data_IF_671537449537
#
_entry.id   IF_671537449537
#
_cell.length_a   1.000
_cell.length_b   1.000
_cell.length_c   1.000
_cell.angle_alpha   90.00
_cell.angle_beta   90.00
_cell.angle_gamma   90.00
#
_symmetry.space_group_name_H-M   'P 1'
#
loop_
_entity.id
_entity.type
_entity.pdbx_description
1 polymer ?
#
# COMPACT_ATOMS: atom_id res chain seq x y z
N UNK A 1 -0.86 -19.27 -6.97
CA UNK A 1 -0.28 -18.22 -7.97
C UNK A 1 0.27 -17.01 -7.10
N UNK A 2 1.18 -16.65 -6.40
CA UNK A 2 1.80 -15.99 -5.47
C UNK A 2 1.21 -14.23 -4.94
N UNK A 3 0.49 -14.30 -4.63
CA UNK A 3 -0.28 -13.12 -4.20
C UNK A 3 0.85 -12.04 -3.36
N UNK A 4 0.21 -10.66 -3.94
CA UNK A 4 0.94 -9.61 -3.27
C UNK A 4 0.49 -8.61 -2.93
N UNK A 5 0.60 -8.23 -1.64
CA UNK A 5 -0.03 -6.94 -1.16
C UNK A 5 0.92 -5.68 -0.90
N UNK A 6 0.36 -4.23 -1.87
CA UNK A 6 0.78 -3.68 -1.81
C UNK A 6 0.19 -2.21 -1.55
N UNK A 7 0.93 -2.25 -0.09
CA UNK A 7 0.91 -1.03 0.93
C UNK A 7 1.19 0.07 0.41
N UNK A 8 0.49 1.39 0.61
CA UNK A 8 0.47 3.05 0.75
C UNK A 8 0.69 3.34 1.89
N UNK A 9 1.79 3.70 2.46
CA UNK A 9 1.76 4.31 3.57
C UNK A 9 2.94 3.40 4.41
N UNK A 10 3.93 3.68 4.82
CA UNK A 10 5.37 2.89 5.87
C UNK A 10 4.38 3.64 7.30
N UNK A 11 3.34 2.98 7.74
CA UNK A 11 3.10 3.66 9.03
C UNK A 11 3.27 2.58 9.80
N UNK A 12 2.63 2.75 11.51
CA UNK A 12 2.68 1.75 12.64
C UNK A 12 1.92 0.27 12.43
N UNK A 13 0.78 0.45 11.49
CA UNK A 13 0.57 -0.43 11.14
C UNK A 13 0.42 -1.14 10.00
N UNK A 14 1.25 -0.70 9.20
CA UNK A 14 1.38 -1.23 8.10
C UNK A 14 2.62 -2.36 8.58
N UNK A 15 3.71 -2.42 9.63
CA UNK A 15 4.66 -2.70 10.02
C UNK A 15 3.83 -4.54 10.88
N UNK A 16 2.65 -4.68 11.15
CA UNK A 16 2.20 -5.49 11.75
C UNK A 16 1.38 -6.27 10.38
N UNK A 17 0.99 -5.46 9.34
CA UNK A 17 0.48 -5.82 8.14
C UNK A 17 1.55 -7.21 7.45
N UNK A 18 2.95 -6.29 7.61
CA UNK A 18 3.84 -7.57 7.05
C UNK A 18 3.72 -8.22 7.78
N UNK A 19 4.09 -8.52 9.02
CA UNK A 19 4.07 -9.90 9.93
C UNK A 19 2.87 -10.74 9.23
N UNK A 20 1.69 -10.65 9.64
CA UNK A 20 0.33 -11.14 8.85
C UNK A 20 0.52 -11.53 7.37
N UNK A 21 0.95 -10.63 6.30
CA UNK A 21 1.28 -10.84 5.22
C UNK A 21 2.00 -12.15 5.29
N UNK A 22 3.47 -12.48 5.99
CA UNK A 22 4.30 -12.81 5.78
C UNK A 22 4.17 -14.13 6.15
N UNK A 23 3.15 -14.62 7.50
CA UNK A 23 2.62 -15.49 8.45
C UNK A 23 1.68 -16.17 6.99
N UNK A 24 0.94 -15.60 6.68
CA UNK A 24 -0.04 -15.98 5.62
C UNK A 24 0.70 -16.23 4.25
N UNK A 25 2.00 -16.22 4.08
CA UNK A 25 2.91 -16.42 2.87
C UNK A 25 2.58 -15.44 1.65
N UNK A 26 1.84 -14.46 1.80
CA UNK A 26 1.74 -13.66 0.75
C UNK A 26 3.12 -12.34 0.81
N UNK A 27 3.38 -12.31 -0.49
CA UNK A 27 4.95 -10.94 -0.26
C UNK A 27 3.92 -10.04 -0.30
N UNK A 28 4.70 -8.86 0.62
CA UNK A 28 4.92 -7.49 0.33
C UNK A 28 5.42 -6.56 0.18
N UNK A 29 5.12 -5.51 -0.79
CA UNK A 29 5.56 -4.37 -1.47
C UNK A 29 5.62 -3.06 -0.25
N UNK A 30 6.33 -2.05 0.26
CA UNK A 30 5.79 -1.08 0.73
C UNK A 30 5.90 0.13 -0.33
N UNK A 31 5.44 1.19 -0.45
CA UNK A 31 5.53 2.39 -0.59
C UNK A 31 5.39 3.13 -0.06
N UNK A 32 6.06 4.36 -0.20
CA UNK A 32 6.06 5.88 0.78
C UNK A 32 6.99 6.92 0.21
N UNK A 33 6.77 7.78 0.02
CA UNK A 33 7.45 8.92 -0.36
C UNK A 33 8.57 9.49 0.90
N UNK A 34 7.99 9.61 1.84
CA UNK A 34 9.26 9.36 3.08
C UNK A 34 10.37 8.34 3.47
N UNK A 35 11.37 8.29 2.66
CA UNK A 35 12.28 7.31 3.29
C UNK A 35 12.85 6.93 4.29
N UNK A 36 12.45 7.77 5.39
CA UNK A 36 13.14 7.58 7.01
C UNK A 36 11.52 6.21 7.60
N UNK A 37 10.75 6.31 6.73
CA UNK A 37 9.73 5.16 7.06
C UNK A 37 10.40 4.15 6.72
N UNK A 38 10.63 4.02 5.04
CA UNK A 38 10.53 2.62 4.56
C UNK A 38 12.44 2.24 4.88
N UNK A 39 11.82 0.98 6.16
CA UNK A 39 13.77 0.74 6.27
C UNK A 39 13.74 -0.86 7.15
N UNK A 40 14.35 -1.44 6.64
CA UNK A 40 14.82 -2.92 7.09
C UNK A 40 14.35 -2.83 8.48
N UNK A 41 14.31 -1.97 9.71
CA UNK A 41 14.33 -2.21 10.76
C UNK A 41 12.87 -2.14 10.63
N UNK A 42 11.95 -1.47 10.36
CA UNK A 42 10.81 -1.77 10.29
C UNK A 42 9.58 -2.73 9.14
N UNK A 43 10.33 -2.88 8.54
CA UNK A 43 10.03 -3.57 7.43
C UNK A 43 11.40 -4.98 6.96
N UNK A 44 11.40 -5.66 7.50
CA UNK A 44 12.44 -6.98 7.51
C UNK A 44 11.82 -7.64 6.25
N UNK A 45 11.16 -7.98 5.98
CA UNK A 45 10.62 -8.89 4.87
C UNK A 45 9.64 -8.28 3.63
N UNK A 46 9.76 -6.78 3.52
CA UNK A 46 8.87 -6.47 2.51
C UNK A 46 9.95 -6.04 1.44
N UNK A 47 9.27 -5.66 0.55
CA UNK A 47 9.98 -4.95 -1.03
C UNK A 47 10.12 -3.34 -0.50
N UNK A 48 11.15 -2.61 -0.70
CA UNK A 48 10.93 -1.26 0.11
C UNK A 48 10.93 0.04 -1.52
N UNK A 49 9.95 0.54 -1.75
CA UNK A 49 9.65 1.10 -3.26
C UNK A 49 9.68 3.05 -2.17
N UNK A 50 10.93 3.58 -1.95
CA UNK A 50 10.93 4.74 -1.99
C UNK A 50 10.38 5.78 -2.93
N UNK A 51 9.04 6.42 -2.67
CA UNK A 51 8.47 7.34 -4.14
C UNK A 51 7.23 7.93 -3.77
N UNK A 52 6.70 8.94 -4.75
CA UNK A 52 5.21 9.16 -4.47
C UNK A 52 4.33 7.90 -5.38
N UNK A 53 3.20 7.30 -4.32
CA UNK A 53 2.77 6.70 -5.44
C UNK A 53 1.79 6.93 -6.76
N UNK A 54 2.08 7.88 -7.38
CA UNK A 54 1.68 8.30 -8.83
C UNK A 54 3.05 8.22 -9.47
N UNK A 55 3.96 7.96 -9.40
CA UNK A 55 5.51 7.75 -9.57
C UNK A 55 5.57 6.71 -9.77
N UNK A 56 5.33 6.49 -9.03
CA UNK A 56 6.06 4.58 -8.82
C UNK A 56 5.18 3.34 -9.09
N UNK A 57 4.03 3.90 -8.94
CA UNK A 57 2.59 2.87 -9.24
C UNK A 57 2.51 2.91 -10.79
N UNK A 58 3.07 2.61 -11.72
CA UNK A 58 3.00 2.75 -12.77
C UNK A 58 2.76 1.76 -13.87
N UNK A 59 2.51 1.32 -15.19
CA UNK A 59 2.08 0.28 -15.67
C UNK A 59 2.58 -1.04 -15.14
N UNK A 60 2.00 -1.91 -14.94
CA UNK A 60 2.65 -3.11 -14.90
C UNK A 60 2.89 -3.21 -13.27
N UNK A 61 2.73 -2.08 -12.39
CA UNK A 61 3.18 -2.39 -10.98
C UNK A 61 2.19 -3.20 -10.11
N UNK A 62 0.86 -2.78 -10.61
CA UNK A 62 -0.09 -3.56 -10.04
C UNK A 62 -0.90 -4.26 -11.16
N UNK A 63 -1.33 -5.95 -10.61
CA UNK A 63 -1.90 -6.48 -11.81
C UNK A 63 -3.25 -7.45 -10.94
N UNK A 64 -3.85 -8.37 -11.20
CA UNK A 64 -4.73 -9.39 -11.27
C UNK A 64 -4.14 -9.97 -9.76
N UNK A 65 -2.78 -10.16 -9.28
CA UNK A 65 -2.59 -10.76 -8.04
C UNK A 65 -2.04 -9.52 -7.00
N UNK A 66 -2.43 -8.29 -7.30
CA UNK A 66 -2.37 -7.95 -6.46
C UNK A 66 -2.93 -7.47 -5.52
N UNK A 67 -3.27 -7.20 -4.49
CA UNK A 67 -4.06 -6.40 -3.34
C UNK A 67 -3.55 -4.97 -3.10
N UNK A 68 -4.18 -3.63 -3.02
CA UNK A 68 -3.27 -2.68 -2.57
C UNK A 68 -4.01 -2.32 -1.25
N UNK A 69 -3.63 -1.50 -0.41
CA UNK A 69 -3.75 -1.48 1.09
C UNK A 69 -3.32 0.01 1.23
N UNK A 70 -4.15 1.09 1.41
CA UNK A 70 -3.69 2.54 2.15
C UNK A 70 -4.15 2.77 3.09
N UNK A 71 -3.28 3.43 3.80
CA UNK A 71 -3.24 3.19 5.54
C UNK A 71 -2.29 4.28 6.28
N UNK A 72 -1.81 5.08 5.48
CA UNK A 72 -1.14 6.43 5.93
C UNK A 72 -2.30 7.69 6.32
N UNK A 73 -3.66 7.90 6.13
CA UNK A 73 -4.20 8.68 6.19
C UNK A 73 -3.29 9.83 6.18
N UNK A 74 -3.00 10.47 5.05
CA UNK A 74 -2.30 11.29 4.28
C UNK A 74 -3.37 11.21 2.54
N UNK A 75 -3.96 12.27 2.29
CA UNK A 75 -4.47 12.31 1.40
C UNK A 75 -3.75 12.31 0.00
N UNK A 76 -2.10 13.20 0.56
CA UNK A 76 -1.33 13.47 -0.46
C UNK A 76 -1.16 12.03 -0.77
N UNK A 77 -0.65 11.29 -0.32
CA UNK A 77 0.09 9.41 -0.49
C UNK A 77 -1.32 8.58 -0.69
N UNK A 78 -2.26 9.01 -0.33
CA UNK A 78 -3.25 7.66 -0.21
C UNK A 78 -4.16 7.97 -1.25
N UNK A 79 -4.64 8.96 -2.31
CA UNK A 79 -5.26 9.23 -2.89
C UNK A 79 -4.90 8.89 -4.05
N UNK A 80 -3.12 9.67 -4.93
CA UNK A 80 -2.58 8.63 -5.82
C UNK A 80 -2.80 7.08 -5.64
N UNK A 81 -1.81 6.69 -4.93
CA UNK A 81 -1.97 5.01 -4.59
C UNK A 81 -3.30 4.61 -4.77
N UNK A 82 -4.57 5.25 -4.14
CA UNK A 82 -5.92 4.38 -4.48
C UNK A 82 -6.29 5.27 -5.85
N UNK A 83 -5.57 6.25 -6.34
CA UNK A 83 -6.50 6.53 -7.81
C UNK A 83 -5.47 5.63 -8.96
N UNK A 84 -4.15 4.75 -8.74
CA UNK A 84 -3.58 4.33 -9.36
C UNK A 84 -4.51 2.87 -9.38
N UNK A 85 -4.72 2.49 -7.90
CA UNK A 85 -5.02 0.75 -7.72
C UNK A 85 -6.26 0.79 -8.20
N UNK A 86 -7.37 1.91 -8.15
CA UNK A 86 -9.05 1.81 -9.13
C UNK A 86 -8.86 1.49 -10.52
N UNK A 87 -7.99 2.20 -11.23
CA UNK A 87 -7.84 2.06 -12.64
C UNK A 87 -6.71 0.45 -13.08
N UNK A 88 -6.56 -0.38 -12.37
CA UNK A 88 -5.64 -1.69 -12.16
C UNK A 88 -6.39 -2.98 -12.22
N UNK A 89 -5.81 -4.04 -12.44
CA UNK A 89 -6.89 -5.09 -12.06
C UNK A 89 -6.38 -5.93 -10.97
N UNK A 90 -5.57 -4.98 -9.96
CA UNK A 90 -6.06 -5.04 -8.50
C UNK A 90 -7.45 -5.88 -8.32
N UNK A 91 -7.53 -6.97 -7.55
CA UNK A 91 -7.78 -8.48 -7.24
C UNK A 91 -8.58 -7.79 -5.62
N UNK A 92 -8.02 -6.21 -5.04
CA UNK A 92 -9.09 -5.83 -3.57
C UNK A 92 -8.36 -4.87 -3.60
N UNK A 93 -9.13 -3.29 -3.16
CA UNK A 93 -8.79 -2.23 -2.76
C UNK A 93 -9.18 -1.83 -1.69
N UNK A 94 -8.61 -1.74 -0.63
CA UNK A 94 -8.70 -1.53 0.51
C UNK A 94 -7.99 -0.23 1.15
N UNK A 95 -9.16 1.24 1.71
CA UNK A 95 -8.36 1.32 2.51
C UNK A 95 -8.68 2.15 3.90
N UNK A 96 -7.51 2.68 4.71
CA UNK A 96 -7.97 2.40 6.13
C UNK A 96 -8.40 3.89 6.14
N UNK A 97 -9.75 3.70 7.12
CA UNK A 97 -10.34 5.16 7.39
C UNK A 97 -11.39 4.95 8.12
N UNK A 98 -12.04 5.51 9.32
CA UNK A 98 -13.08 6.43 9.55
C UNK A 98 -14.22 6.18 8.62
N UNK A 99 -15.50 5.83 9.53
CA UNK A 99 -16.54 6.62 8.18
C UNK A 99 -16.56 7.76 7.95
N UNK A 100 -16.14 9.04 9.26
CA UNK A 100 -15.84 10.61 8.71
C UNK A 100 -14.82 10.64 7.09
N UNK A 101 -13.87 9.99 7.80
CA UNK A 101 -12.99 9.57 6.30
C UNK A 101 -13.29 9.37 5.34
N UNK A 102 -13.76 8.26 5.42
CA UNK A 102 -14.23 7.49 4.12
C UNK A 102 -15.45 8.69 3.28
N UNK A 103 -15.84 8.94 3.94
CA UNK A 103 -16.92 10.01 3.13
C UNK A 103 -16.50 11.17 2.77
N UNK A 104 -14.88 12.29 3.28
CA UNK A 104 -14.53 12.88 2.50
C UNK A 104 -13.63 12.49 1.21
N UNK A 105 -13.26 10.94 1.53
CA UNK A 105 -12.54 9.95 0.26
C UNK A 105 -13.04 10.23 -0.93
N UNK A 106 -14.96 10.20 -1.02
CA UNK A 106 -16.00 9.55 -2.06
C UNK A 106 -16.74 11.09 -2.21
N UNK A 107 -16.63 12.27 -1.44
CA UNK A 107 -17.48 12.96 -1.56
C UNK A 107 -16.69 14.03 -3.15
#
# INVERSE_FOLDING_TARGET
>A
ADLRIICVGAVHIAQHLEELARILGHDMVVVDPREAFVTKQRFPNSQHVVGWPDEVMKDGFIDRHSAVVSLTHDEKIDDPGLMAALKSDAFYVGALGSTRTHAKRVA
#
